data_IF_648642832297
#
_entry.id   IF_648642832297
#
_cell.length_a   1.000
_cell.length_b   1.000
_cell.length_c   1.000
_cell.angle_alpha   90.00
_cell.angle_beta   90.00
_cell.angle_gamma   90.00
#
_symmetry.space_group_name_H-M   'P 1'
#
loop_
_entity.id
_entity.type
_entity.pdbx_description
1 polymer ?
#
# COMPACT_ATOMS: atom_id res chain seq x y z
N UNK A 1 16.09 -1.29 -6.98
CA UNK A 1 16.04 -0.84 -5.16
C UNK A 1 14.41 -0.70 -4.36
N UNK A 2 14.76 -1.18 -3.40
CA UNK A 2 13.55 -0.94 -2.97
C UNK A 2 12.79 0.07 -2.63
N UNK A 3 11.14 0.32 -3.02
CA UNK A 3 10.85 1.47 -2.78
C UNK A 3 10.53 1.72 -1.76
N UNK A 4 10.87 2.72 -0.80
CA UNK A 4 10.83 3.43 0.90
C UNK A 4 9.00 3.63 0.71
N UNK A 5 8.96 2.81 1.51
CA UNK A 5 6.96 3.34 1.81
C UNK A 5 7.28 3.89 3.50
N UNK A 6 6.81 5.28 3.29
CA UNK A 6 6.72 5.82 4.80
C UNK A 6 4.88 5.71 4.93
N UNK A 7 4.41 5.51 6.00
CA UNK A 7 3.27 5.41 6.41
C UNK A 7 2.93 6.49 7.43
N UNK A 8 2.10 7.23 7.48
CA UNK A 8 1.99 8.20 9.16
C UNK A 8 0.90 7.67 9.62
N UNK A 9 1.12 7.04 11.20
CA UNK A 9 -0.18 6.84 12.00
C UNK A 9 -0.67 8.31 12.75
N UNK A 10 -1.71 7.40 12.96
CA UNK A 10 -2.29 8.89 13.96
C UNK A 10 -1.66 8.67 15.41
N UNK A 11 -2.68 9.54 16.51
CA UNK A 11 -2.03 9.19 17.73
C UNK A 11 -2.22 8.44 18.49
N UNK A 12 -3.59 8.10 18.48
CA UNK A 12 -3.96 7.11 18.79
C UNK A 12 -3.45 5.76 18.20
N UNK A 13 -2.96 5.62 17.10
CA UNK A 13 -2.76 4.07 16.49
C UNK A 13 -1.07 3.80 17.52
N UNK A 14 -0.20 5.39 17.31
CA UNK A 14 0.93 5.17 17.91
C UNK A 14 0.83 4.78 20.05
N UNK A 15 0.20 5.57 20.02
CA UNK A 15 -0.35 5.01 21.56
C UNK A 15 -0.34 3.65 21.71
N UNK A 16 -1.28 2.53 20.55
CA UNK A 16 -1.70 1.37 20.81
C UNK A 16 -0.59 0.40 20.33
N UNK A 17 0.10 1.18 19.34
CA UNK A 17 1.91 0.36 19.02
C UNK A 17 2.52 0.28 19.81
N UNK A 18 2.67 1.22 21.17
CA UNK A 18 3.47 1.66 22.31
C UNK A 18 3.29 0.53 23.16
N UNK A 19 1.56 0.35 23.79
CA UNK A 19 1.65 -0.51 24.22
C UNK A 19 1.67 -2.10 23.85
N UNK A 20 1.65 -2.11 22.62
CA UNK A 20 1.84 -3.67 22.34
C UNK A 20 3.35 -4.05 22.16
N UNK A 21 3.92 -2.95 21.99
CA UNK A 21 5.46 -3.11 22.36
C UNK A 21 5.93 -3.63 23.68
N UNK A 22 4.87 -2.78 24.44
CA UNK A 22 5.76 -2.75 26.09
C UNK A 22 5.27 -3.55 26.42
N UNK A 23 4.01 -4.48 26.43
CA UNK A 23 3.30 -5.67 26.96
C UNK A 23 3.83 -6.84 26.09
N UNK A 24 4.41 -6.84 25.00
CA UNK A 24 4.93 -7.82 23.96
C UNK A 24 4.05 -8.42 23.65
N UNK A 25 2.19 -8.31 23.35
CA UNK A 25 1.53 -8.65 22.84
C UNK A 25 1.16 -8.87 21.25
N UNK A 26 1.67 -10.30 21.18
CA UNK A 26 1.60 -10.45 19.98
C UNK A 26 0.45 -11.04 19.09
N UNK A 27 -0.21 -10.94 19.87
CA UNK A 27 -2.10 -11.14 19.40
C UNK A 27 -2.40 -9.84 18.61
N UNK A 28 -2.53 -8.80 19.93
CA UNK A 28 -2.77 -7.44 19.19
C UNK A 28 -2.12 -6.73 18.87
N UNK A 29 -0.39 -7.12 18.56
CA UNK A 29 0.28 -6.48 17.57
C UNK A 29 0.29 -7.02 15.76
N UNK A 30 -0.68 -8.38 15.58
CA UNK A 30 -1.20 -8.79 14.66
C UNK A 30 -2.43 -8.25 14.35
N UNK A 31 -3.68 -7.92 15.08
CA UNK A 31 -5.10 -7.51 14.99
C UNK A 31 -4.51 -6.10 14.56
N UNK A 32 -3.44 -5.19 14.93
CA UNK A 32 -2.73 -3.97 14.58
C UNK A 32 -2.53 -3.74 13.66
N UNK A 33 -1.68 -4.46 12.84
CA UNK A 33 -0.83 -4.80 11.61
C UNK A 33 -2.52 -5.45 10.29
N UNK A 34 -2.89 -6.03 10.98
CA UNK A 34 -4.32 -6.33 10.12
C UNK A 34 -5.33 -5.20 9.46
N UNK A 35 -5.68 -4.14 10.54
CA UNK A 35 -6.79 -2.72 10.77
C UNK A 35 -6.04 -2.11 10.64
N UNK A 36 -4.84 -1.80 10.65
CA UNK A 36 -4.14 -0.04 10.48
C UNK A 36 -3.17 -0.71 9.59
N UNK A 37 -1.91 -0.81 9.87
CA UNK A 37 -0.47 -0.93 9.06
C UNK A 37 -1.13 -1.73 7.59
N UNK A 38 -2.04 -2.73 7.40
CA UNK A 38 -1.78 -3.36 6.27
C UNK A 38 -2.18 -2.13 4.53
N UNK A 39 -3.82 -1.96 5.79
CA UNK A 39 -4.22 -0.78 4.99
C UNK A 39 -3.98 0.17 3.57
N UNK A 40 -3.40 1.06 5.03
CA UNK A 40 -2.49 2.05 4.61
C UNK A 40 -1.62 1.83 3.69
N UNK A 41 -0.51 0.41 3.86
CA UNK A 41 0.67 0.29 3.31
C UNK A 41 0.08 0.13 1.41
N UNK A 42 -0.87 -1.07 1.50
CA UNK A 42 -1.69 -0.93 0.27
C UNK A 42 -2.16 0.44 -0.49
N UNK A 43 -2.62 0.99 0.34
CA UNK A 43 -2.92 2.34 -0.49
C UNK A 43 -1.95 3.01 -0.90
N UNK A 44 -0.89 3.17 -0.48
CA UNK A 44 0.41 4.30 -0.33
C UNK A 44 1.02 2.96 -1.72
N UNK A 45 1.00 2.13 -1.98
CA UNK A 45 1.78 1.60 -3.00
C UNK A 45 1.00 1.56 -4.07
N UNK A 46 -0.75 1.74 -3.87
CA UNK A 46 -1.41 2.06 -4.80
C UNK A 46 -1.20 3.32 -5.46
N UNK A 47 -0.93 4.08 -4.46
CA UNK A 47 -0.59 5.57 -5.13
C UNK A 47 0.73 6.19 -5.92
N UNK A 48 1.60 4.95 -6.02
CA UNK A 48 2.53 5.39 -6.65
C UNK A 48 2.03 5.10 -8.47
N UNK A 49 0.77 5.29 -8.66
CA UNK A 49 0.08 5.22 -9.87
C UNK A 49 -0.23 6.25 -10.16
N UNK A 50 0.25 7.91 -9.61
CA UNK A 50 0.31 9.33 -10.39
C UNK A 50 0.93 9.19 -11.31
N UNK A 51 0.99 8.32 -12.56
CA UNK A 51 0.99 8.61 -13.86
C UNK A 51 0.65 9.80 -14.41
N UNK A 52 1.60 11.11 -14.55
CA UNK A 52 1.16 12.26 -15.53
C UNK A 52 0.22 12.30 -16.55
N UNK A 53 -1.20 13.28 -16.94
CA UNK A 53 -2.10 12.79 -17.77
C UNK A 53 -1.01 12.75 -18.96
N UNK A 54 0.11 13.13 -19.55
CA UNK A 54 0.50 13.31 -20.62
C UNK A 54 1.28 11.37 -21.12
N UNK A 55 1.60 11.41 -19.89
CA UNK A 55 2.28 9.80 -20.11
C UNK A 55 1.18 8.71 -20.10
N UNK A 56 -0.05 8.93 -19.35
CA UNK A 56 -1.47 7.73 -19.77
C UNK A 56 -1.30 7.77 -21.30
N UNK A 57 -1.78 9.46 -22.11
CA UNK A 57 -2.18 9.15 -23.54
C UNK A 57 -1.15 8.79 -24.02
N UNK A 58 0.04 8.74 -24.07
CA UNK A 58 1.06 7.79 -24.68
C UNK A 58 1.10 6.16 -24.47
N UNK A 59 1.35 5.87 -23.58
CA UNK A 59 0.72 4.81 -23.52
C UNK A 59 -0.53 4.06 -24.59
N UNK A 60 -1.74 4.63 -24.25
CA UNK A 60 -2.78 4.54 -25.34
C UNK A 60 -2.21 4.61 -26.84
N UNK A 61 -1.63 5.66 -26.90
CA UNK A 61 -1.19 5.79 -28.28
C UNK A 61 -0.39 5.01 -28.73
N UNK A 62 0.94 3.77 -27.99
CA UNK A 62 1.73 3.11 -28.14
C UNK A 62 1.27 1.55 -28.17
N UNK A 63 -0.51 1.25 -28.30
CA UNK A 63 -1.35 0.09 -28.04
C UNK A 63 -1.27 -0.39 -27.15
N UNK A 64 -1.25 -0.31 -25.85
CA UNK A 64 -0.98 -1.41 -24.74
C UNK A 64 -2.25 -1.02 -24.39
N UNK A 65 -3.40 -1.73 -25.29
CA UNK A 65 -5.25 -1.83 -24.74
C UNK A 65 -5.12 -2.97 -23.34
N UNK A 66 -5.57 -1.82 -22.27
CA UNK A 66 -5.67 -2.47 -20.87
C UNK A 66 -6.26 -3.38 -20.55
N UNK A 67 -7.09 -4.19 -21.45
CA UNK A 67 -7.22 -5.69 -21.28
C UNK A 67 -6.48 -6.52 -20.62
N UNK A 68 -4.72 -6.25 -21.48
CA UNK A 68 -4.12 -7.27 -21.01
C UNK A 68 -2.98 -7.23 -20.07
N UNK A 69 -3.35 -6.12 -19.23
CA UNK A 69 -3.31 -6.15 -17.52
C UNK A 69 -3.58 -6.83 -16.80
N UNK A 70 -4.85 -7.34 -16.94
CA UNK A 70 -5.63 -8.20 -15.88
C UNK A 70 -5.46 -9.34 -16.07
N UNK A 71 -4.89 -10.09 -17.56
CA UNK A 71 -4.87 -11.21 -18.03
C UNK A 71 -3.27 -12.06 -17.68
N UNK A 72 -2.50 -11.02 -16.52
CA UNK A 72 -1.36 -11.61 -16.30
C UNK A 72 -1.80 -12.31 -15.14
N UNK A 73 -2.96 -12.40 -14.06
CA UNK A 73 -3.43 -12.69 -12.97
C UNK A 73 -4.39 -13.84 -12.96
N UNK A 74 -4.18 -15.43 -13.84
CA UNK A 74 -4.55 -16.34 -13.63
C UNK A 74 -3.54 -17.29 -14.51
N UNK A 75 -2.66 -18.25 -13.58
CA UNK A 75 -2.40 -19.88 -14.26
C UNK A 75 -3.21 -20.47 -13.97
#
# INVERSE_FOLDING_TARGET
MLKKIVISLEPEEQIRLERVVLDEDASEALRLLKERIYPKLIKEREKTHCMPSFELEARKRDGANEDNLLLKKKK
#
